data_IF_996208381249
#
_entry.id   IF_996208381249
#
_cell.length_a   1.000
_cell.length_b   1.000
_cell.length_c   1.000
_cell.angle_alpha   90.00
_cell.angle_beta   90.00
_cell.angle_gamma   90.00
#
_symmetry.space_group_name_H-M   'P 1'
#
loop_
_entity.id
_entity.type
_entity.pdbx_description
1 polymer ?
#
# COMPACT_ATOMS: atom_id res chain seq x y z
N UNK A 1 27.51 -3.13 -1.74
CA UNK A 1 26.23 -4.11 -1.10
C UNK A 1 25.13 -3.76 0.07
N UNK A 2 24.30 -3.27 -0.11
CA UNK A 2 22.83 -2.94 0.87
C UNK A 2 22.52 -3.66 1.36
N UNK A 3 22.46 -4.31 2.66
CA UNK A 3 21.82 -5.09 3.35
C UNK A 3 20.35 -5.48 3.40
N UNK A 4 19.56 -6.05 2.76
CA UNK A 4 18.60 -7.12 2.75
C UNK A 4 17.56 -6.64 3.93
N UNK A 5 17.25 -5.71 4.31
CA UNK A 5 16.37 -5.58 5.50
C UNK A 5 15.25 -6.70 5.65
N UNK A 6 15.66 -7.66 6.06
CA UNK A 6 14.35 -9.02 6.05
C UNK A 6 13.51 -8.50 7.47
N UNK A 7 11.96 -8.28 6.83
CA UNK A 7 10.87 -8.06 8.73
C UNK A 7 11.13 -8.48 9.56
N UNK A 8 12.39 -9.26 9.79
CA UNK A 8 12.04 -9.81 11.03
C UNK A 8 11.79 -8.62 12.44
N UNK A 9 10.40 -9.06 13.06
CA UNK A 9 9.87 -8.45 14.67
C UNK A 9 9.01 -7.25 14.30
N UNK A 10 8.13 -7.27 12.35
CA UNK A 10 6.92 -6.61 12.90
C UNK A 10 6.11 -7.36 13.25
N UNK A 11 5.33 -6.87 14.97
CA UNK A 11 4.07 -7.91 14.86
C UNK A 11 2.92 -7.23 14.38
N UNK A 12 2.82 -7.75 12.93
CA UNK A 12 1.03 -6.78 12.97
C UNK A 12 0.16 -7.13 13.83
N UNK A 13 -0.32 -6.04 13.46
CA UNK A 13 -1.95 -5.98 14.39
C UNK A 13 -3.36 -6.74 14.40
N UNK A 14 -3.31 -7.52 12.97
CA UNK A 14 -4.08 -8.55 12.51
C UNK A 14 -3.37 -9.94 13.62
N UNK A 15 -2.29 -9.75 14.28
CA UNK A 15 -1.45 -11.25 14.70
C UNK A 15 -1.41 -11.54 15.66
N UNK A 16 -2.42 -10.58 16.49
CA UNK A 16 -2.59 -10.60 17.55
C UNK A 16 -4.22 -11.52 17.88
N UNK A 17 -4.10 -12.26 19.23
CA UNK A 17 -5.02 -13.27 19.23
C UNK A 17 -6.47 -12.59 20.12
N UNK A 18 -6.52 -11.19 20.50
CA UNK A 18 -7.87 -10.62 20.71
C UNK A 18 -8.36 -8.38 19.81
N UNK A 19 -8.02 -9.71 18.91
CA UNK A 19 -9.16 -8.59 17.88
C UNK A 19 -10.45 -8.53 17.51
N UNK A 20 -11.07 -7.73 17.93
CA UNK A 20 -12.42 -7.45 17.65
C UNK A 20 -12.85 -7.83 15.71
N UNK A 21 -13.48 -8.41 15.98
CA UNK A 21 -13.81 -8.08 13.98
C UNK A 21 -14.72 -7.16 13.89
N UNK A 22 -15.24 -6.29 14.23
CA UNK A 22 -15.89 -4.53 14.47
C UNK A 22 -15.07 -4.04 13.94
N UNK A 23 -14.32 -3.93 15.08
CA UNK A 23 -12.53 -2.65 14.78
C UNK A 23 -12.17 -2.99 13.26
N UNK A 24 -12.22 -3.99 13.03
CA UNK A 24 -11.71 -4.51 11.93
C UNK A 24 -11.97 -3.97 10.43
N UNK A 25 -13.38 -4.29 10.52
CA UNK A 25 -14.26 -3.74 9.72
C UNK A 25 -14.16 -2.10 9.49
N UNK A 26 -14.48 -1.40 10.82
CA UNK A 26 -13.81 0.47 10.71
C UNK A 26 -13.05 0.28 10.49
N UNK A 27 -11.86 -0.09 10.87
CA UNK A 27 -10.18 0.45 10.14
C UNK A 27 -10.14 0.27 8.57
N UNK A 28 -10.86 -0.76 7.96
CA UNK A 28 -10.62 -1.05 6.32
C UNK A 28 -11.73 -0.05 6.30
N UNK A 29 -12.68 0.48 6.39
CA UNK A 29 -13.69 1.08 5.80
C UNK A 29 -12.98 2.57 5.84
N UNK A 30 -12.39 2.89 7.11
CA UNK A 30 -11.71 4.10 7.06
C UNK A 30 -10.32 4.58 6.39
N UNK A 31 -9.67 3.28 6.09
CA UNK A 31 -8.74 3.37 4.86
C UNK A 31 -9.15 3.33 3.53
N UNK A 32 -10.33 2.88 3.24
CA UNK A 32 -10.91 2.85 1.86
C UNK A 32 -11.54 4.26 1.56
N UNK A 33 -11.85 4.86 2.13
CA UNK A 33 -12.69 6.31 2.51
C UNK A 33 -11.61 7.20 2.13
N UNK A 34 -10.38 7.41 2.90
CA UNK A 34 -9.46 7.75 2.78
C UNK A 34 -8.57 7.60 1.46
N UNK A 35 -8.64 6.73 1.22
CA UNK A 35 -8.02 6.19 -0.13
C UNK A 35 -8.54 6.76 -1.46
N UNK A 36 -9.87 6.25 -1.57
CA UNK A 36 -11.10 7.27 -2.46
C UNK A 36 -11.01 9.20 -2.63
N UNK A 37 -11.18 9.45 -1.08
CA UNK A 37 -10.61 10.92 -1.26
C UNK A 37 -9.41 11.80 -1.62
N UNK A 38 -8.57 11.10 -1.45
CA UNK A 38 -7.06 11.05 -1.77
C UNK A 38 -7.16 11.03 -3.46
N UNK A 39 -7.39 9.71 -3.79
CA UNK A 39 -7.52 9.94 -5.33
C UNK A 39 -8.53 11.05 -5.87
N UNK A 40 -9.67 10.83 -5.30
CA UNK A 40 -10.41 12.42 -6.12
C UNK A 40 -9.78 13.70 -5.69
N UNK A 41 -8.98 13.97 -4.68
CA UNK A 41 -8.25 14.88 -5.04
C UNK A 41 -7.31 15.22 -5.37
N UNK A 42 -6.51 14.39 -5.85
CA UNK A 42 -5.40 14.25 -6.79
C UNK A 42 -5.57 14.55 -7.76
N UNK A 43 -6.67 14.66 -8.60
CA UNK A 43 -7.03 15.11 -10.33
C UNK A 43 -7.80 16.55 -10.18
N UNK A 44 -7.66 17.25 -8.55
CA UNK A 44 -8.57 18.46 -8.48
C UNK A 44 -6.94 19.49 -8.69
N UNK A 45 -6.84 20.60 -9.17
CA UNK A 45 -5.89 21.50 -9.74
C UNK A 45 -5.64 22.20 -8.48
N UNK A 46 -6.43 22.69 -7.73
CA UNK A 46 -6.14 22.98 -6.67
C UNK A 46 -5.02 22.68 -5.60
N UNK A 47 -4.26 21.68 -5.54
CA UNK A 47 -3.67 20.56 -5.00
C UNK A 47 -2.47 21.07 -5.22
N UNK A 48 -1.91 21.73 -6.22
CA UNK A 48 -0.69 21.76 -7.01
C UNK A 48 -0.21 23.79 -6.69
N UNK A 49 0.05 24.08 -5.34
CA UNK A 49 0.57 25.23 -5.78
C UNK A 49 1.45 25.47 -6.50
N UNK A 50 1.88 26.02 -7.38
CA UNK A 50 3.38 26.30 -8.51
C UNK A 50 3.48 25.27 -9.59
N UNK A 51 2.57 24.97 -10.24
CA UNK A 51 2.43 23.88 -10.97
C UNK A 51 2.52 22.72 -10.88
N UNK A 52 2.18 21.37 -12.01
CA UNK A 52 2.51 20.08 -11.86
C UNK A 52 3.65 19.77 -13.12
N UNK A 53 4.50 19.33 -11.89
CA UNK A 53 6.36 19.21 -12.90
C UNK A 53 6.19 17.46 -12.58
N UNK A 54 6.51 16.59 -13.23
CA UNK A 54 6.71 15.31 -13.62
C UNK A 54 7.44 14.54 -12.46
N UNK A 55 8.75 15.42 -12.32
CA UNK A 55 9.32 14.91 -11.63
C UNK A 55 8.41 15.21 -9.53
N UNK A 56 7.72 16.00 -9.51
CA UNK A 56 7.03 16.36 -8.15
C UNK A 56 6.04 14.76 -7.84
N UNK A 57 5.69 14.73 -9.34
CA UNK A 57 4.19 13.70 -9.36
C UNK A 57 4.99 12.04 -9.34
N UNK A 58 6.42 11.48 -9.54
CA UNK A 58 7.03 11.05 -9.52
C UNK A 58 7.60 10.50 -8.22
N UNK A 59 7.52 11.68 -7.39
CA UNK A 59 8.33 11.26 -5.98
C UNK A 59 6.85 11.43 -5.13
N UNK A 60 5.59 11.65 -5.12
CA UNK A 60 4.81 11.51 -4.39
C UNK A 60 3.70 10.06 -4.90
N UNK A 61 4.07 9.57 -6.24
CA UNK A 61 3.22 8.49 -7.03
C UNK A 61 4.40 7.28 -5.91
N UNK A 62 5.49 7.79 -5.76
CA UNK A 62 6.63 6.82 -5.10
C UNK A 62 6.11 6.68 -3.63
N UNK A 63 6.24 7.86 -2.73
CA UNK A 63 5.75 7.81 -1.50
C UNK A 63 4.16 7.26 -1.14
N UNK A 64 3.35 7.35 -2.21
CA UNK A 64 2.01 6.92 -2.05
C UNK A 64 2.10 5.13 -1.82
N UNK A 65 2.70 4.82 -3.16
CA UNK A 65 3.11 3.07 -3.27
C UNK A 65 3.65 2.64 -2.36
N UNK A 66 4.77 3.28 -1.47
CA UNK A 66 5.34 2.93 -0.68
C UNK A 66 4.39 2.38 1.04
N UNK A 67 3.42 3.63 1.03
CA UNK A 67 2.05 3.74 1.89
C UNK A 67 1.11 2.69 1.93
N UNK A 68 0.88 2.49 0.37
CA UNK A 68 -0.37 1.61 0.36
C UNK A 68 0.48 0.01 0.92
N UNK A 69 1.59 -0.07 -0.01
CA UNK A 69 2.15 -1.49 0.24
C UNK A 69 2.48 -1.89 1.75
N UNK A 70 2.95 -0.64 3.01
CA UNK A 70 2.34 -0.49 3.76
C UNK A 70 1.08 -1.14 4.89
N UNK A 71 0.47 -0.60 4.18
CA UNK A 71 -1.38 -0.83 4.94
C UNK A 71 -1.30 -2.25 4.33
N UNK A 72 -1.46 -3.02 3.07
CA UNK A 72 -1.54 -3.99 2.69
C UNK A 72 -1.31 -4.90 3.88
N UNK A 73 0.43 -4.94 4.31
CA UNK A 73 0.74 -5.84 5.46
C UNK A 73 0.15 -5.73 6.43
N UNK A 74 -0.25 -4.05 7.08
CA UNK A 74 -1.08 -3.94 8.18
C UNK A 74 -2.21 -4.31 8.43
N UNK A 75 -2.46 -4.63 7.19
CA UNK A 75 -4.29 -5.17 7.34
C UNK A 75 -4.61 -6.76 6.75
N UNK A 76 -3.18 -6.95 6.33
CA UNK A 76 -3.26 -8.63 6.77
C UNK A 76 -2.99 -10.04 5.35
N UNK A 77 -3.74 -10.62 5.59
CA UNK A 77 -3.38 -11.63 4.28
C UNK A 77 -4.40 -11.71 3.14
N UNK A 78 -5.50 -11.39 3.24
CA UNK A 78 -6.11 -11.14 2.63
C UNK A 78 -6.08 -9.45 1.29
N UNK A 79 -5.50 -8.79 1.96
CA UNK A 79 -5.14 -7.47 1.34
C UNK A 79 -3.71 -7.82 0.73
N UNK A 80 -2.80 -8.17 1.34
CA UNK A 80 -1.72 -8.77 0.76
C UNK A 80 -1.68 -9.49 -0.24
N UNK A 81 -2.66 -10.39 -0.84
CA UNK A 81 -3.10 -11.29 -1.81
C UNK A 81 -3.61 -10.07 -3.26
N UNK A 82 -4.59 -8.59 -2.72
CA UNK A 82 -4.64 -8.03 -3.32
C UNK A 82 -4.18 -7.14 -4.21
N UNK A 83 -2.55 -7.46 -3.07
CA UNK A 83 -1.65 -6.40 -3.82
C UNK A 83 -0.98 -7.21 -4.52
N UNK A 84 -1.03 -8.28 -4.33
CA UNK A 84 -0.31 -9.28 -5.62
C UNK A 84 -0.78 -9.57 -6.50
N UNK A 85 -2.19 -9.80 -6.85
CA UNK A 85 -2.81 -9.49 -7.81
C UNK A 85 -2.89 -8.13 -8.70
N UNK A 86 -2.67 -7.00 -8.08
CA UNK A 86 -2.83 -5.74 -8.71
C UNK A 86 -1.04 -5.72 -9.18
N UNK A 87 -0.34 -6.05 -8.34
CA UNK A 87 1.09 -6.19 -8.96
C UNK A 87 1.64 -7.14 -10.39
N UNK A 88 0.40 -7.52 -10.96
CA UNK A 88 0.40 -8.70 -12.13
C UNK A 88 -0.22 -7.84 -13.32
N UNK A 89 -0.52 -6.64 -12.84
CA UNK A 89 -1.70 -6.04 -13.85
C UNK A 89 -0.87 -4.27 -13.85
N UNK A 90 0.51 -4.32 -14.50
CA UNK A 90 1.49 -3.52 -14.51
C UNK A 90 0.83 -2.48 -15.65
N UNK A 91 0.06 -2.97 -16.52
CA UNK A 91 -0.80 -2.18 -17.11
C UNK A 91 -1.64 -1.08 -16.95
N UNK A 92 -2.21 -1.35 -15.53
CA UNK A 92 -3.20 -0.57 -14.69
C UNK A 92 -2.79 0.17 -13.69
N UNK A 93 -1.70 0.05 -13.71
CA UNK A 93 -0.87 1.47 -12.31
C UNK A 93 0.37 2.06 -12.65
N UNK A 94 1.09 3.07 -12.18
CA UNK A 94 1.85 3.60 -12.79
C UNK A 94 3.52 2.60 -11.84
N UNK A 95 4.22 2.44 -12.82
CA UNK A 95 5.89 1.52 -12.54
C UNK A 95 6.20 1.75 -11.23
N UNK A 96 5.80 3.08 -10.28
CA UNK A 96 6.31 3.24 -9.05
C UNK A 96 5.33 2.47 -7.69
N UNK A 97 3.77 1.91 -8.58
CA UNK A 97 3.30 1.11 -7.68
C UNK A 97 3.52 -0.11 -8.12
N UNK A 98 3.43 -0.42 -9.18
CA UNK A 98 4.32 -2.08 -9.59
C UNK A 98 4.99 -2.89 -8.97
N UNK A 99 6.28 -1.31 -9.04
CA UNK A 99 7.59 -2.08 -7.75
C UNK A 99 7.44 -2.43 -6.47
N UNK A 100 6.56 -1.34 -6.16
CA UNK A 100 6.26 -1.65 -4.27
C UNK A 100 5.45 -2.96 -3.98
N UNK A 101 4.25 -3.19 -5.30
CA UNK A 101 3.90 -4.06 -4.80
C UNK A 101 3.86 -5.31 -5.09
N UNK A 102 5.09 -5.41 -6.15
CA UNK A 102 5.86 -6.70 -6.23
C UNK A 102 6.30 -7.36 -5.21
N UNK A 103 7.10 -6.24 -4.11
CA UNK A 103 7.39 -6.74 -3.11
C UNK A 103 7.19 -7.62 -2.36
N UNK A 104 5.75 -7.41 -2.55
CA UNK A 104 4.56 -8.34 -1.48
C UNK A 104 4.58 -9.93 -1.69
N UNK A 105 5.10 -10.09 -3.01
CA UNK A 105 5.33 -11.20 -3.61
C UNK A 105 6.12 -12.12 -2.81
N UNK A 106 7.55 -11.34 -2.74
CA UNK A 106 8.93 -11.88 -2.12
C UNK A 106 8.77 -12.33 -0.92
N UNK A 107 7.86 -12.29 -0.29
CA UNK A 107 7.48 -12.16 1.43
C UNK A 107 6.12 -12.86 2.31
N UNK A 108 5.46 -14.09 1.73
CA UNK A 108 4.88 -14.79 2.19
C UNK A 108 5.53 -15.54 2.59
N UNK A 109 5.35 -15.72 3.94
CA UNK A 109 6.07 -17.02 4.56
C UNK A 109 5.35 -18.16 4.61
N UNK A 110 6.20 -19.34 3.86
CA UNK A 110 5.36 -20.85 3.22
C UNK A 110 4.22 -20.89 4.33
N UNK A 111 3.02 -21.30 4.24
CA UNK A 111 1.95 -21.66 5.35
C UNK A 111 2.52 -23.14 5.52
N UNK A 112 3.03 -23.66 6.83
CA UNK A 112 3.17 -24.63 7.60
C UNK A 112 2.12 -24.74 8.42
#
# INVERSE_FOLDING_TARGET
MKPSQGYGSKSYRWSRDRYSKQRRFLDIWTFVLKLLYAQWSYNKSWSYRGGISEEKKATRRRALAIWIRETLLDLGPTFIKVGQLFSTRADLFPAEYVEELSKLQDRVPAFS
#
